data_IF_040408538886
#
_entry.id   IF_040408538886
#
_cell.length_a   1.000
_cell.length_b   1.000
_cell.length_c   1.000
_cell.angle_alpha   90.00
_cell.angle_beta   90.00
_cell.angle_gamma   90.00
#
_symmetry.space_group_name_H-M   'P 1'
#
loop_
_entity.id
_entity.type
_entity.pdbx_description
1 polymer ?
#
# COMPACT_ATOMS: atom_id res chain seq x y z
N UNK A 1 -10.17 -19.49 -10.32
CA UNK A 1 -8.40 -19.24 -9.99
C UNK A 1 -8.47 -20.77 -9.55
N UNK A 2 -7.62 -21.82 -9.36
CA UNK A 2 -7.26 -22.91 -8.76
C UNK A 2 -7.18 -22.36 -7.46
N UNK A 3 -7.96 -23.26 -6.04
CA UNK A 3 -7.40 -23.00 -4.37
C UNK A 3 -5.91 -23.42 -3.96
N UNK A 4 -4.63 -23.18 -5.10
CA UNK A 4 -3.30 -23.57 -4.76
C UNK A 4 -2.56 -22.46 -4.98
N UNK A 5 -3.25 -21.18 -5.81
CA UNK A 5 -2.64 -19.76 -5.83
C UNK A 5 -2.69 -19.22 -5.22
N UNK A 6 -3.12 -19.22 -3.77
CA UNK A 6 -2.80 -18.04 -2.83
C UNK A 6 -2.08 -17.85 -2.10
N UNK A 7 -0.95 -16.85 -2.05
CA UNK A 7 -0.21 -16.66 -0.99
C UNK A 7 -0.99 -16.42 0.58
N UNK A 8 -1.52 -15.29 0.62
CA UNK A 8 -2.88 -15.64 1.65
C UNK A 8 -3.93 -15.91 1.55
N UNK A 9 -4.94 -16.32 2.19
CA UNK A 9 -6.63 -16.67 2.33
C UNK A 9 -7.01 -16.33 3.54
N UNK A 10 -8.22 -15.16 2.77
CA UNK A 10 -8.81 -14.92 4.20
C UNK A 10 -10.43 -15.01 3.86
N UNK A 11 -11.01 -15.55 5.08
CA UNK A 11 -12.75 -16.10 4.25
C UNK A 11 -13.11 -15.72 5.58
N UNK A 12 -13.91 -14.89 5.76
CA UNK A 12 -15.11 -14.40 6.59
C UNK A 12 -15.00 -13.68 8.09
N UNK A 13 -13.57 -13.88 7.67
CA UNK A 13 -12.35 -13.11 9.30
C UNK A 13 -12.96 -11.51 9.89
N UNK A 14 -13.23 -12.38 10.97
CA UNK A 14 -13.87 -10.83 11.88
C UNK A 14 -13.11 -10.91 13.22
N UNK A 15 -12.50 -9.91 13.63
CA UNK A 15 -12.33 -9.64 14.82
C UNK A 15 -13.14 -8.41 15.59
N UNK A 16 -13.40 -8.92 17.02
CA UNK A 16 -13.97 -7.90 17.92
C UNK A 16 -12.99 -7.53 19.25
N UNK A 17 -12.71 -7.14 19.31
CA UNK A 17 -11.63 -6.54 20.91
C UNK A 17 -13.01 -6.32 22.24
N UNK A 18 -12.23 -6.95 23.44
CA UNK A 18 -12.73 -6.14 24.55
C UNK A 18 -13.52 -5.01 24.61
N UNK A 19 -14.99 -4.52 24.80
CA UNK A 19 -15.70 -3.35 24.99
C UNK A 19 -16.13 -3.20 23.44
N UNK A 20 -16.33 -4.60 22.56
CA UNK A 20 -17.52 -4.22 21.63
C UNK A 20 -16.93 -3.79 19.95
N UNK A 21 -15.76 -3.21 20.53
CA UNK A 21 -15.11 -2.89 19.15
C UNK A 21 -14.65 -3.62 17.86
N UNK A 22 -15.48 -3.28 17.07
CA UNK A 22 -15.56 -4.09 15.99
C UNK A 22 -14.46 -3.88 15.16
N UNK A 23 -12.94 -5.13 14.84
CA UNK A 23 -12.21 -3.60 13.74
C UNK A 23 -12.18 -4.51 12.65
N UNK A 24 -12.56 -5.81 12.51
CA UNK A 24 -12.85 -6.63 11.15
C UNK A 24 -14.27 -7.56 11.09
N UNK A 25 -15.38 -7.01 10.09
CA UNK A 25 -16.31 -7.60 10.04
C UNK A 25 -16.60 -8.35 8.19
N UNK A 26 -16.46 -10.00 8.66
CA UNK A 26 -16.76 -10.99 7.66
C UNK A 26 -15.66 -10.70 6.58
N UNK A 27 -14.34 -9.82 7.06
CA UNK A 27 -13.73 -9.97 5.65
C UNK A 27 -12.97 -11.26 4.91
N UNK A 28 -13.20 -10.95 3.38
CA UNK A 28 -12.70 -11.73 2.58
C UNK A 28 -11.97 -11.71 1.24
N UNK A 29 -10.90 -11.99 1.43
CA UNK A 29 -10.00 -11.96 0.10
C UNK A 29 -8.65 -13.04 -0.20
N UNK A 30 -8.27 -13.41 -1.07
CA UNK A 30 -7.02 -13.54 -1.12
C UNK A 30 -5.77 -12.72 -1.70
N UNK A 31 -5.09 -12.95 -1.43
CA UNK A 31 -4.07 -12.18 -2.25
C UNK A 31 -3.04 -13.33 -2.94
N UNK A 32 -2.75 -13.10 -4.37
CA UNK A 32 -2.08 -13.73 -5.39
C UNK A 32 -0.87 -14.25 -4.97
N UNK A 33 0.08 -14.72 -5.35
CA UNK A 33 1.31 -15.19 -4.82
C UNK A 33 2.64 -14.54 -6.18
N UNK A 34 3.25 -14.04 -5.33
CA UNK A 34 4.10 -13.58 -6.36
C UNK A 34 4.15 -12.12 -7.35
N UNK A 35 2.97 -11.58 -6.59
CA UNK A 35 2.63 -10.64 -6.84
C UNK A 35 2.69 -9.36 -5.60
N UNK A 36 3.01 -7.72 -6.10
CA UNK A 36 2.77 -6.66 -4.50
C UNK A 36 1.37 -6.34 -4.65
N UNK A 37 0.71 -6.70 -3.50
CA UNK A 37 -0.65 -6.29 -3.21
C UNK A 37 -0.40 -5.17 -1.73
N UNK A 38 -1.60 -4.75 -2.46
CA UNK A 38 -1.73 -2.82 -1.34
C UNK A 38 -3.16 -3.65 -0.77
N UNK A 39 -2.25 -3.04 0.52
CA UNK A 39 -3.82 -3.19 1.35
C UNK A 39 -4.02 -1.35 2.18
N UNK A 40 -5.18 -0.76 1.68
CA UNK A 40 -5.37 0.23 1.38
C UNK A 40 -6.79 0.65 2.26
N UNK A 41 -6.83 1.69 3.07
CA UNK A 41 -7.92 2.06 3.81
C UNK A 41 -7.67 3.19 4.56
N UNK A 42 -8.90 3.97 5.31
CA UNK A 42 -8.33 5.31 6.11
C UNK A 42 -7.72 4.79 7.59
N UNK A 43 -7.22 5.52 8.37
CA UNK A 43 -6.67 5.23 9.90
C UNK A 43 -8.35 4.47 10.60
N UNK A 44 -7.64 3.40 11.26
CA UNK A 44 -8.92 2.75 12.25
C UNK A 44 -9.50 1.99 10.85
N UNK A 45 -9.22 1.39 10.10
CA UNK A 45 -9.98 0.68 8.86
C UNK A 45 -9.86 -0.72 9.10
N UNK A 46 -9.23 -1.31 10.20
CA UNK A 46 -9.02 -3.01 10.24
C UNK A 46 -7.57 -3.14 9.90
N UNK A 47 -6.50 -2.51 8.75
CA UNK A 47 -5.19 -2.75 8.36
C UNK A 47 -4.35 -3.68 9.80
N UNK A 48 -4.15 -2.68 10.46
CA UNK A 48 -3.25 -2.93 11.48
C UNK A 48 -3.93 -4.29 12.28
N UNK A 49 -5.02 -4.46 12.73
CA UNK A 49 -5.88 -5.44 13.19
C UNK A 49 -5.77 -6.98 12.46
N UNK A 50 -5.69 -6.70 10.66
CA UNK A 50 -5.01 -7.93 10.50
C UNK A 50 -4.24 -8.25 10.35
N UNK A 51 -3.28 -7.05 10.41
CA UNK A 51 -1.87 -7.54 9.99
C UNK A 51 -1.21 -8.39 11.53
N UNK A 52 -2.08 -7.94 12.25
CA UNK A 52 -1.61 -7.93 13.42
C UNK A 52 -2.08 -9.81 13.82
N UNK A 53 -3.16 -9.86 13.15
CA UNK A 53 -3.70 -11.52 13.14
C UNK A 53 -3.02 -12.49 12.17
N UNK A 54 -2.47 -12.03 10.90
CA UNK A 54 -1.28 -12.98 9.92
C UNK A 54 0.37 -13.02 10.97
N UNK A 55 0.39 -12.08 12.10
CA UNK A 55 1.56 -12.04 12.79
C UNK A 55 1.40 -13.15 14.13
N UNK A 56 0.31 -13.19 14.22
CA UNK A 56 -0.17 -14.16 15.40
C UNK A 56 -0.32 -13.30 16.57
N UNK A 57 0.18 -11.88 16.75
CA UNK A 57 -0.21 -11.00 17.93
C UNK A 57 -1.63 -11.33 18.52
N UNK A 58 -2.46 -11.25 17.50
CA UNK A 58 -3.70 -10.92 18.15
C UNK A 58 -4.71 -12.40 17.33
N UNK A 59 -5.51 -12.74 18.24
CA UNK A 59 -6.26 -13.68 18.05
C UNK A 59 -7.84 -13.44 17.09
N UNK A 60 -8.32 -13.82 16.20
CA UNK A 60 -9.78 -13.55 15.30
C UNK A 60 -10.72 -13.60 16.23
N UNK A 61 -12.20 -13.21 15.91
CA UNK A 61 -13.22 -13.81 16.61
C UNK A 61 -13.66 -14.83 16.19
N UNK A 62 -13.96 -15.02 14.41
CA UNK A 62 -14.30 -15.85 13.82
C UNK A 62 -13.46 -16.00 12.46
N UNK A 63 -14.14 -16.84 11.23
CA UNK A 63 -13.39 -17.07 10.35
C UNK A 63 -12.22 -18.01 10.13
N UNK A 64 -11.56 -18.08 8.80
CA UNK A 64 -10.16 -18.66 8.53
C UNK A 64 -9.19 -17.92 7.82
N UNK A 65 -8.04 -17.82 8.15
CA UNK A 65 -6.65 -17.52 7.43
C UNK A 65 -6.01 -18.56 7.10
N UNK A 66 -5.49 -18.80 5.61
CA UNK A 66 -4.03 -19.44 5.77
C UNK A 66 -3.24 -18.43 5.12
N UNK A 67 -1.82 -19.05 5.26
CA UNK A 67 -0.59 -18.59 4.97
C UNK A 67 0.18 -19.33 4.66
N UNK A 68 0.63 -19.12 2.85
CA UNK A 68 1.26 -20.41 1.77
C UNK A 68 0.73 -21.62 2.41
N UNK A 69 -0.69 -21.66 2.45
CA UNK A 69 -1.34 -23.15 2.28
C UNK A 69 -1.60 -23.66 3.72
N UNK A 70 -0.64 -23.06 4.61
CA UNK A 70 -1.01 -23.13 6.40
C UNK A 70 -1.94 -22.41 7.16
N UNK A 71 -3.08 -23.17 7.82
CA UNK A 71 -4.11 -22.50 8.17
C UNK A 71 -3.39 -22.21 10.05
N UNK A 72 -3.78 -20.83 9.79
CA UNK A 72 -2.97 -20.50 11.29
C UNK A 72 -3.05 -20.94 12.52
N UNK A 73 -4.36 -21.65 12.73
CA UNK A 73 -5.12 -22.21 13.68
C UNK A 73 -4.15 -23.88 14.22
N UNK A 74 -4.48 -24.45 12.95
CA UNK A 74 -3.87 -25.78 12.77
C UNK A 74 -2.29 -25.92 12.85
N UNK A 75 -1.84 -24.76 12.12
CA UNK A 75 -0.16 -25.11 11.33
C UNK A 75 0.46 -23.72 12.05
N UNK A 76 0.41 -22.92 13.17
CA UNK A 76 0.95 -21.67 13.68
C UNK A 76 2.32 -21.13 13.24
N UNK A 77 2.82 -22.92 13.52
CA UNK A 77 4.54 -22.19 13.18
C UNK A 77 4.92 -22.32 11.85
N UNK A 78 4.42 -23.06 10.71
CA UNK A 78 3.90 -23.18 9.14
C UNK A 78 4.23 -21.87 8.62
N UNK A 79 2.61 -21.25 8.90
CA UNK A 79 2.15 -20.11 8.46
C UNK A 79 3.30 -18.89 9.50
N UNK A 80 3.90 -18.49 10.69
CA UNK A 80 4.89 -18.19 11.17
C UNK A 80 6.82 -17.90 9.96
N UNK A 81 6.41 -19.56 9.73
CA UNK A 81 7.65 -19.02 8.48
C UNK A 81 7.63 -19.05 7.47
N UNK A 82 6.16 -19.13 6.64
CA UNK A 82 5.95 -18.87 5.62
C UNK A 82 6.02 -16.86 5.65
N UNK A 83 6.53 -16.38 6.44
CA UNK A 83 5.74 -15.00 6.44
C UNK A 83 6.91 -14.14 7.67
N UNK A 84 7.41 -13.19 6.36
CA UNK A 84 8.23 -11.95 7.54
C UNK A 84 7.25 -10.53 7.14
N UNK A 85 7.06 -9.93 8.72
CA UNK A 85 6.76 -8.90 9.16
C UNK A 85 7.48 -7.34 9.18
N UNK A 86 7.26 -6.78 8.60
CA UNK A 86 8.39 -5.73 9.27
C UNK A 86 6.56 -4.28 10.18
N UNK A 87 6.74 -3.70 10.92
CA UNK A 87 5.94 -3.28 11.64
C UNK A 87 6.18 -1.63 11.47
N UNK A 88 5.13 -1.13 11.14
CA UNK A 88 5.12 0.77 11.42
C UNK A 88 5.87 1.15 12.68
N UNK A 89 5.65 0.55 13.57
CA UNK A 89 6.74 1.32 14.82
C UNK A 89 8.37 0.47 14.20
N UNK A 90 9.52 1.47 14.57
CA UNK A 90 10.79 0.84 14.53
C UNK A 90 11.14 0.75 16.11
N UNK A 91 10.90 -0.84 16.89
CA UNK A 91 11.74 -1.19 17.93
C UNK A 91 12.73 -1.92 17.64
N UNK A 92 14.10 -1.47 18.46
CA UNK A 92 14.86 -2.23 18.35
C UNK A 92 15.46 -2.60 19.98
N UNK A 93 16.76 -3.52 19.80
CA UNK A 93 17.65 -3.54 21.55
C UNK A 93 18.63 -2.22 21.00
N UNK A 94 18.83 -1.39 21.62
CA UNK A 94 20.06 -0.15 21.38
C UNK A 94 21.08 -0.53 21.39
N UNK A 95 21.16 -1.69 22.05
CA UNK A 95 22.92 -2.37 22.61
C UNK A 95 23.47 -3.12 21.28
N UNK A 96 22.15 -4.02 20.91
CA UNK A 96 22.76 -4.88 19.39
C UNK A 96 22.92 -4.19 18.44
N UNK A 97 24.37 -4.67 17.25
CA UNK A 97 24.42 -4.20 16.22
C UNK A 97 23.48 -4.73 15.07
N UNK A 98 23.76 -4.56 13.89
CA UNK A 98 22.69 -4.98 13.24
C UNK A 98 23.07 -6.52 12.94
N UNK A 99 24.12 -6.77 12.65
CA UNK A 99 24.82 -7.95 12.34
C UNK A 99 24.11 -8.78 13.67
N UNK A 100 24.03 -8.44 14.84
CA UNK A 100 23.97 -9.14 16.20
C UNK A 100 22.37 -9.38 16.06
N UNK A 101 21.56 -8.55 16.11
CA UNK A 101 19.96 -8.62 15.65
C UNK A 101 19.80 -9.76 14.32
N UNK A 102 20.45 -9.26 12.99
CA UNK A 102 20.32 -10.70 12.18
C UNK A 102 20.36 -12.11 13.26
N UNK A 103 21.43 -11.86 13.09
CA UNK A 103 22.23 -13.86 13.74
C UNK A 103 21.21 -13.90 14.48
N UNK A 104 20.70 -13.46 15.99
CA UNK A 104 19.58 -13.97 17.00
C UNK A 104 18.81 -14.28 16.36
N UNK A 105 17.57 -13.22 15.46
CA UNK A 105 16.85 -13.75 14.41
C UNK A 105 16.54 -14.98 13.78
N UNK A 106 17.48 -15.35 13.08
CA UNK A 106 18.12 -16.26 11.95
C UNK A 106 18.01 -17.25 13.36
N UNK A 107 18.96 -17.20 14.47
CA UNK A 107 18.90 -18.60 15.64
C UNK A 107 16.88 -18.83 16.21
N UNK A 108 16.19 -17.52 16.28
CA UNK A 108 15.21 -17.96 16.82
C UNK A 108 14.33 -18.41 16.26
N UNK A 109 14.25 -18.32 14.20
CA UNK A 109 14.19 -19.23 13.63
C UNK A 109 14.91 -20.43 13.43
N UNK A 110 15.76 -20.90 13.92
CA UNK A 110 16.59 -22.41 14.29
C UNK A 110 17.35 -22.50 12.84
N UNK A 111 18.01 -21.58 12.38
CA UNK A 111 18.83 -21.08 11.10
C UNK A 111 20.23 -21.84 11.75
N UNK A 112 20.73 -22.65 11.38
CA UNK A 112 21.83 -23.33 11.50
C UNK A 112 23.11 -21.91 11.40
N UNK A 113 24.38 -21.79 11.84
CA UNK A 113 25.59 -20.58 12.03
C UNK A 113 25.79 -20.26 10.26
N UNK A 114 25.95 -21.63 10.15
CA UNK A 114 26.65 -21.73 8.72
C UNK A 114 25.56 -21.64 7.66
N UNK A 115 24.34 -21.65 7.50
CA UNK A 115 23.46 -20.60 6.85
C UNK A 115 22.72 -19.58 6.49
N UNK A 116 23.30 -19.27 8.15
CA UNK A 116 22.56 -17.58 7.93
C UNK A 116 23.03 -16.36 6.50
N UNK A 117 22.36 -15.66 6.72
CA UNK A 117 22.72 -14.80 5.11
C UNK A 117 22.73 -13.48 5.54
N UNK A 118 23.26 -13.26 6.94
CA UNK A 118 23.27 -12.32 8.01
C UNK A 118 24.18 -10.67 6.79
N UNK A 119 25.71 -11.02 6.29
CA UNK A 119 26.04 -10.71 5.69
C UNK A 119 25.45 -9.94 3.60
N UNK A 120 24.85 -10.73 3.74
CA UNK A 120 24.35 -10.68 2.18
C UNK A 120 22.73 -9.80 2.90
N UNK A 121 22.27 -10.26 4.03
CA UNK A 121 20.89 -9.03 4.22
C UNK A 121 21.19 -7.83 4.66
N UNK A 122 22.92 -7.57 5.20
CA UNK A 122 22.76 -6.44 5.07
C UNK A 122 23.49 -5.63 3.95
N UNK A 123 24.47 -6.24 3.32
CA UNK A 123 24.50 -5.87 1.83
C UNK A 123 23.71 -5.11 1.04
N UNK A 124 22.41 -6.28 0.71
CA UNK A 124 21.26 -5.90 0.07
C UNK A 124 20.72 -4.63 0.57
N UNK A 125 20.87 -4.30 1.91
CA UNK A 125 19.69 -3.21 2.72
C UNK A 125 21.28 -1.89 2.98
N UNK A 126 22.31 -1.62 2.33
CA UNK A 126 23.47 -0.97 2.41
C UNK A 126 23.65 -0.56 3.56
N UNK A 127 23.55 -1.66 4.45
CA UNK A 127 24.29 -1.18 6.05
C UNK A 127 25.50 -2.30 6.16
N UNK A 128 26.47 -2.63 5.35
CA UNK A 128 27.45 -3.16 5.53
C UNK A 128 28.50 -2.67 6.53
N UNK A 129 28.67 -1.36 6.06
CA UNK A 129 29.66 -0.22 7.23
C UNK A 129 28.81 -0.13 8.40
N UNK A 130 27.71 -0.45 8.66
CA UNK A 130 26.98 -0.47 10.13
C UNK A 130 26.82 -1.80 10.50
N UNK A 131 27.22 -2.79 9.89
CA UNK A 131 27.31 -3.92 10.60
C UNK A 131 27.41 -4.43 12.09
N UNK A 132 28.60 -4.02 13.02
CA UNK A 132 28.94 -3.73 13.55
C UNK A 132 28.91 -2.11 15.09
N UNK A 133 27.78 -1.06 14.60
CA UNK A 133 27.34 -0.31 15.09
C UNK A 133 26.70 -0.71 15.95
N UNK A 134 26.31 -0.18 17.12
CA UNK A 134 25.23 0.25 17.91
C UNK A 134 23.72 0.45 16.78
N UNK A 135 22.68 -0.46 17.26
CA UNK A 135 21.84 0.00 16.72
C UNK A 135 20.92 1.69 17.39
N UNK A 136 21.23 2.04 18.22
CA UNK A 136 20.87 3.27 18.59
C UNK A 136 21.62 4.35 17.77
N UNK A 137 22.70 3.75 17.26
CA UNK A 137 23.52 4.91 16.59
C UNK A 137 23.15 5.18 14.68
N UNK A 138 21.80 3.93 13.98
CA UNK A 138 21.28 4.22 13.91
C UNK A 138 20.26 5.43 13.11
N UNK A 139 20.86 6.08 11.45
CA UNK A 139 19.13 6.93 11.33
C UNK A 139 17.76 6.60 11.47
N UNK A 140 16.86 6.77 11.58
CA UNK A 140 15.50 6.07 10.99
C UNK A 140 15.40 5.45 10.55
N UNK A 141 16.01 5.75 9.05
CA UNK A 141 15.84 4.79 7.69
C UNK A 141 16.59 3.71 7.67
N UNK A 142 18.04 4.03 8.07
CA UNK A 142 18.85 2.59 8.36
C UNK A 142 18.13 1.98 9.30
N UNK A 143 17.69 2.23 10.02
CA UNK A 143 16.78 1.26 11.51
C UNK A 143 15.76 0.38 10.29
N UNK A 144 14.86 1.14 9.55
CA UNK A 144 13.84 0.79 8.78
C UNK A 144 14.34 -0.35 7.91
N UNK A 145 15.52 0.16 6.95
CA UNK A 145 16.07 -1.24 5.92
C UNK A 145 16.64 -2.12 7.20
N UNK A 146 17.23 -1.96 8.58
CA UNK A 146 17.35 -3.28 9.11
C UNK A 146 16.23 -4.00 9.55
N UNK A 147 15.15 -3.46 10.19
CA UNK A 147 13.82 -4.30 9.91
C UNK A 147 13.14 -5.44 8.93
N UNK A 148 13.46 -4.25 7.43
CA UNK A 148 13.44 -5.38 6.72
C UNK A 148 14.12 -6.35 6.02
N UNK A 149 15.41 -6.36 6.62
CA UNK A 149 16.21 -7.62 6.72
C UNK A 149 16.17 -8.59 7.57
N UNK A 150 15.98 -8.01 8.85
CA UNK A 150 15.43 -8.92 9.89
C UNK A 150 14.35 -10.15 9.34
N UNK A 151 12.66 -9.21 8.74
CA UNK A 151 11.73 -9.85 8.57
C UNK A 151 12.48 -10.93 7.07
N UNK A 152 13.43 -10.83 6.55
CA UNK A 152 13.92 -12.05 5.42
C UNK A 152 14.90 -12.78 5.77
N UNK A 153 15.39 -12.85 7.58
CA UNK A 153 16.49 -13.65 7.34
C UNK A 153 16.17 -15.21 7.83
N UNK A 154 14.97 -15.44 7.41
CA UNK A 154 14.68 -17.25 7.19
C UNK A 154 13.90 -17.24 6.25
N UNK A 155 14.44 -16.32 5.25
CA UNK A 155 13.63 -16.20 3.51
C UNK A 155 12.35 -16.74 3.58
N UNK A 156 11.37 -15.98 3.85
CA UNK A 156 10.20 -16.34 3.86
C UNK A 156 9.43 -15.98 2.58
N UNK A 157 8.41 -16.70 1.68
CA UNK A 157 7.69 -16.49 0.53
C UNK A 157 7.07 -15.37 0.42
N UNK A 158 6.56 -14.85 1.48
CA UNK A 158 5.66 -13.55 1.78
C UNK A 158 6.45 -12.25 2.60
N UNK A 159 6.15 -11.37 2.27
CA UNK A 159 6.94 -10.22 3.35
C UNK A 159 5.69 -9.08 3.07
N UNK A 160 5.10 -8.53 4.53
CA UNK A 160 4.52 -7.66 4.64
C UNK A 160 4.67 -6.54 5.45
N UNK A 161 4.65 -5.48 4.67
CA UNK A 161 5.29 -3.98 4.96
C UNK A 161 4.27 -2.98 5.53
N UNK A 162 3.94 -2.75 6.95
CA UNK A 162 3.16 -1.91 7.91
C UNK A 162 3.98 -0.44 7.21
N UNK A 163 3.74 0.53 6.75
CA UNK A 163 3.98 1.79 6.05
C UNK A 163 5.11 2.08 6.30
N UNK A 164 6.15 1.34 5.44
CA UNK A 164 7.26 1.16 5.06
C UNK A 164 8.05 2.77 5.72
N UNK A 165 7.89 3.24 4.84
CA UNK A 165 8.22 4.73 3.86
C UNK A 165 7.84 5.61 4.75
N UNK A 166 6.49 5.60 5.71
CA UNK A 166 6.02 6.65 7.04
C UNK A 166 7.41 7.36 7.64
N UNK A 167 7.68 8.82 7.12
CA UNK A 167 8.79 9.55 7.75
C UNK A 167 10.21 9.30 7.15
N UNK A 168 10.08 8.86 6.29
CA UNK A 168 10.98 8.17 5.37
C UNK A 168 11.68 9.32 3.84
N UNK A 169 13.29 9.40 4.07
CA UNK A 169 12.83 10.58 2.86
C UNK A 169 12.96 9.96 1.99
N UNK A 170 12.98 11.04 0.78
CA UNK A 170 12.44 10.48 -0.74
C UNK A 170 13.90 9.55 -1.29
N UNK A 171 15.32 9.76 -1.17
CA UNK A 171 16.34 8.31 -1.27
C UNK A 171 15.95 7.38 -1.51
N UNK A 172 16.11 7.57 0.59
CA UNK A 172 15.55 6.35 0.91
C UNK A 172 14.59 5.70 0.88
N UNK A 173 13.87 5.96 0.93
CA UNK A 173 12.27 5.60 0.06
C UNK A 173 12.27 4.40 -1.52
N UNK A 174 13.35 5.26 -2.20
CA UNK A 174 13.29 4.75 -3.69
C UNK A 174 13.99 3.61 -3.27
N UNK A 175 15.55 3.50 -2.50
CA UNK A 175 16.23 2.22 -2.33
C UNK A 175 15.71 1.86 -1.62
N UNK A 176 14.49 1.31 -0.77
CA UNK A 176 13.48 0.43 -0.14
C UNK A 176 12.54 -0.04 -1.41
N UNK A 177 11.85 0.61 -2.25
CA UNK A 177 11.09 -0.17 -3.16
C UNK A 177 11.96 -0.75 -4.10
N UNK A 178 13.00 -0.07 -4.37
CA UNK A 178 13.94 -0.85 -5.15
C UNK A 178 14.53 -2.45 -5.16
N UNK A 179 14.66 -2.15 -3.32
CA UNK A 179 14.50 -3.86 -3.23
C UNK A 179 13.56 -4.60 -2.97
N UNK A 180 12.53 -3.53 -2.58
CA UNK A 180 11.11 -4.60 -2.43
C UNK A 180 10.74 -5.33 -3.68
N UNK A 181 11.08 -4.52 -5.33
CA UNK A 181 10.74 -4.55 -6.29
C UNK A 181 11.91 -6.05 -7.17
N UNK A 182 12.80 -6.13 -6.57
CA UNK A 182 13.97 -7.44 -6.89
C UNK A 182 13.81 -8.43 -5.73
N UNK A 183 12.69 -8.25 -4.44
CA UNK A 183 12.53 -9.63 -4.22
C UNK A 183 11.30 -10.00 -4.57
N UNK A 184 10.43 -9.15 -5.08
CA UNK A 184 8.92 -9.98 -6.19
C UNK A 184 9.02 -10.38 -6.66
N UNK A 185 10.63 -9.90 -8.40
CA UNK A 185 11.09 -10.88 -9.06
C UNK A 185 11.58 -11.64 -8.91
N UNK A 186 12.19 -12.05 -7.60
CA UNK A 186 12.51 -13.74 -7.13
C UNK A 186 11.40 -14.41 -6.76
N UNK A 187 10.30 -14.15 -6.77
CA UNK A 187 8.66 -14.64 -6.62
C UNK A 187 8.24 -14.51 -5.09
N UNK A 188 9.15 -13.55 -4.27
CA UNK A 188 8.40 -13.11 -3.01
C UNK A 188 7.13 -12.24 -3.32
N UNK A 189 6.30 -12.94 -2.61
CA UNK A 189 4.99 -12.04 -2.59
C UNK A 189 5.28 -10.54 -2.08
N UNK A 190 4.58 -9.63 -1.71
CA UNK A 190 4.68 -8.92 -0.90
C UNK A 190 3.23 -8.44 -0.82
N UNK A 191 2.74 -7.94 0.68
CA UNK A 191 1.99 -6.87 0.86
C UNK A 191 2.33 -5.79 1.51
N UNK A 192 1.73 -5.18 1.23
CA UNK A 192 2.12 -3.53 1.37
C UNK A 192 0.67 -2.51 2.28
N UNK A 193 1.08 -2.25 3.53
CA UNK A 193 0.04 -1.13 3.63
C UNK A 193 0.71 0.37 3.33
N UNK A 194 0.09 1.34 3.15
CA UNK A 194 0.76 2.90 2.80
C UNK A 194 -0.77 3.93 3.01
N UNK A 195 -0.12 4.78 3.19
CA UNK A 195 -1.10 6.37 3.54
C UNK A 195 -1.06 6.97 2.29
N UNK A 196 0.46 6.61 1.24
CA UNK A 196 0.72 7.44 0.07
C UNK A 196 -0.06 6.46 -1.20
N UNK A 197 -0.82 7.09 -1.58
CA UNK A 197 -2.03 6.15 -2.86
C UNK A 197 -1.24 6.44 -4.15
N UNK A 198 -0.04 7.13 -4.26
CA UNK A 198 0.98 7.14 -5.44
C UNK A 198 1.58 5.97 -5.36
N UNK A 199 2.30 5.55 -4.39
CA UNK A 199 3.30 4.52 -4.18
C UNK A 199 2.62 3.03 -4.07
N UNK A 200 1.26 3.26 -3.95
CA UNK A 200 -0.01 1.93 -3.67
C UNK A 200 -0.14 1.97 -5.47
N UNK A 201 -0.18 2.92 -6.33
CA UNK A 201 -0.41 2.70 -7.83
C UNK A 201 0.62 2.66 -8.57
N UNK A 202 1.62 2.70 -7.96
CA UNK A 202 3.22 2.52 -9.19
C UNK A 202 3.76 1.20 -8.83
N UNK A 203 3.21 1.00 -7.61
CA UNK A 203 3.98 -0.80 -6.88
C UNK A 203 3.13 -1.78 -6.64
N UNK A 204 2.15 -1.85 -6.40
CA UNK A 204 0.83 -2.90 -6.53
C UNK A 204 0.45 -3.43 -7.78
N UNK A 205 0.44 -4.56 -7.83
CA UNK A 205 -0.22 -5.26 -9.10
C UNK A 205 -2.06 -4.96 -8.70
N UNK A 206 -2.20 -5.47 -7.62
CA UNK A 206 -3.70 -5.51 -7.03
C UNK A 206 -3.96 -5.08 -5.30
N UNK A 207 -4.89 -4.36 -5.72
CA UNK A 207 -5.02 -3.60 -3.91
C UNK A 207 -6.35 -4.24 -3.72
N UNK A 208 -6.45 -4.09 -2.57
CA UNK A 208 -7.85 -4.43 -1.50
C UNK A 208 -8.31 -2.84 -0.60
N UNK A 209 -9.38 -2.45 -0.53
CA UNK A 209 -9.60 -1.64 0.02
C UNK A 209 -10.42 -1.92 1.06
N UNK A 210 -10.15 -1.43 2.52
CA UNK A 210 -10.46 -1.76 3.88
C UNK A 210 -11.31 0.00 4.48
N UNK A 211 -12.62 -0.39 4.43
CA UNK A 211 -13.36 0.66 4.74
C UNK A 211 -13.80 -0.11 6.44
N UNK A 212 -14.03 0.44 7.44
CA UNK A 212 -14.86 -0.07 8.69
C UNK A 212 -14.97 -1.45 9.00
N UNK A 213 -13.74 -1.95 8.68
CA UNK A 213 -13.27 -3.12 8.78
C UNK A 213 -14.14 -4.03 7.84
N UNK A 214 -14.34 -4.03 6.51
CA UNK A 214 -15.48 -4.57 5.53
C UNK A 214 -14.19 -4.24 4.21
N UNK A 215 -14.13 -5.25 3.35
CA UNK A 215 -13.36 -5.24 1.90
C UNK A 215 -14.73 -4.29 0.86
N UNK A 216 -14.61 -3.03 0.92
CA UNK A 216 -15.14 -2.30 -0.37
C UNK A 216 -14.85 -2.31 -1.72
N UNK A 217 -13.32 -2.82 -1.84
CA UNK A 217 -12.83 -3.42 -3.47
C UNK A 217 -12.08 -4.21 -3.16
N UNK A 218 -11.45 -5.43 -4.24
CA UNK A 218 -10.01 -6.28 -4.67
C UNK A 218 -10.27 -6.43 -5.56
N UNK A 219 -9.21 -5.47 -6.49
CA UNK A 219 -9.14 -5.65 -7.78
C UNK A 219 -7.75 -5.46 -8.04
N UNK A 220 -7.20 -5.78 -9.51
CA UNK A 220 -6.03 -4.93 -10.36
C UNK A 220 -6.26 -3.72 -10.03
N UNK A 221 -5.14 -3.42 -9.97
CA UNK A 221 -4.93 -1.55 -9.60
C UNK A 221 -5.03 -0.76 -11.56
N UNK A 222 -5.03 -1.35 -12.05
CA UNK A 222 -5.46 -0.32 -13.28
C UNK A 222 -6.78 -0.60 -13.42
N UNK A 223 -7.41 -2.02 -12.91
CA UNK A 223 -8.81 -1.69 -13.08
C UNK A 223 -9.56 -1.34 -12.19
N UNK A 224 -9.32 -1.08 -11.15
CA UNK A 224 -9.59 -0.16 -10.13
C UNK A 224 -9.55 1.47 -10.35
N UNK A 225 -8.68 1.92 -11.24
CA UNK A 225 -7.95 3.05 -11.47
C UNK A 225 -9.09 3.21 -12.78
N UNK A 226 -9.39 2.19 -13.65
CA UNK A 226 -10.22 2.71 -14.82
C UNK A 226 -11.55 2.95 -14.60
N UNK A 227 -12.32 2.33 -13.10
CA UNK A 227 -13.44 2.64 -12.70
C UNK A 227 -13.63 4.18 -12.13
N UNK A 228 -12.77 5.28 -12.39
CA UNK A 228 -12.92 6.40 -12.00
C UNK A 228 -13.42 6.80 -13.21
N UNK A 229 -14.83 7.78 -13.03
CA UNK A 229 -15.33 7.65 -14.60
C UNK A 229 -14.92 9.11 -14.26
N UNK A 230 -14.65 10.04 -13.62
CA UNK A 230 -14.07 11.73 -13.69
C UNK A 230 -12.56 11.69 -14.41
N UNK A 231 -12.67 12.63 -15.17
CA UNK A 231 -11.53 13.39 -15.82
C UNK A 231 -11.42 14.42 -15.63
N UNK A 232 -10.25 15.79 -15.11
CA UNK A 232 -9.97 16.78 -15.19
C UNK A 232 -9.04 17.58 -16.30
N UNK A 233 -9.62 18.75 -16.87
CA UNK A 233 -9.13 19.39 -18.00
C UNK A 233 -8.35 20.47 -17.19
N UNK A 234 -6.94 20.86 -17.16
CA UNK A 234 -6.36 22.14 -16.72
C UNK A 234 -6.04 23.05 -18.00
N UNK A 235 -6.76 24.16 -17.96
CA UNK A 235 -7.00 25.42 -19.37
C UNK A 235 -6.54 26.23 -18.73
N UNK A 236 -5.29 27.00 -19.58
CA UNK A 236 -4.77 28.60 -18.83
C UNK A 236 -5.27 29.52 -19.72
N UNK A 237 -5.85 30.58 -19.70
CA UNK A 237 -6.10 31.53 -20.76
C UNK A 237 -5.20 32.85 -21.22
N UNK A 238 -5.19 33.41 -22.35
CA UNK A 238 -4.28 34.69 -22.46
C UNK A 238 -4.84 35.51 -21.59
N UNK A 239 -6.02 35.73 -20.83
CA UNK A 239 -6.55 36.91 -20.21
C UNK A 239 -7.04 36.58 -18.91
N UNK A 240 -7.39 37.42 -17.49
CA UNK A 240 -7.86 36.93 -16.57
C UNK A 240 -9.52 36.28 -17.05
N UNK A 241 -10.17 35.38 -16.28
CA UNK A 241 -11.15 34.75 -16.03
C UNK A 241 -12.34 35.84 -15.05
N UNK A 242 -12.77 36.83 -15.77
CA UNK A 242 -13.81 37.30 -14.90
C UNK A 242 -15.14 36.77 -14.69
N UNK A 243 -15.49 35.57 -15.64
CA UNK A 243 -17.31 35.34 -14.86
C UNK A 243 -16.81 33.52 -15.09
N UNK A 244 -16.91 32.44 -14.09
CA UNK A 244 -16.53 31.44 -14.54
C UNK A 244 -17.82 31.02 -15.29
N UNK A 245 -16.94 30.08 -16.43
CA UNK A 245 -18.23 29.99 -17.69
C UNK A 245 -19.05 28.57 -16.96
N UNK A 246 -20.19 28.65 -17.10
CA UNK A 246 -20.94 27.35 -16.49
C UNK A 246 -21.22 26.37 -17.55
N UNK A 247 -21.19 25.57 -17.77
CA UNK A 247 -21.82 24.27 -18.98
C UNK A 247 -22.35 23.13 -18.16
N UNK A 248 -23.81 22.13 -18.59
CA UNK A 248 -24.46 21.17 -18.54
C UNK A 248 -23.17 19.91 -18.96
N UNK A 249 -22.27 20.04 -19.27
CA UNK A 249 -21.09 18.97 -19.29
C UNK A 249 -19.99 19.15 -18.00
N UNK A 250 -20.08 19.93 -16.98
CA UNK A 250 -19.23 19.87 -16.09
C UNK A 250 -19.74 19.67 -15.17
N UNK A 251 -18.73 18.52 -14.32
CA UNK A 251 -19.55 18.36 -13.14
C UNK A 251 -19.08 19.27 -11.52
N UNK A 252 -17.40 19.67 -11.97
CA UNK A 252 -17.08 20.89 -11.11
C UNK A 252 -16.20 21.63 -11.74
N UNK A 253 -15.89 23.03 -11.36
CA UNK A 253 -14.90 23.91 -12.36
C UNK A 253 -14.38 24.62 -10.90
N UNK A 254 -13.39 24.36 -11.03
CA UNK A 254 -12.40 25.40 -10.22
C UNK A 254 -11.81 26.30 -10.47
N UNK A 255 -11.32 27.40 -10.21
CA UNK A 255 -10.49 28.39 -10.06
C UNK A 255 -9.03 28.10 -9.67
N UNK A 256 -7.80 27.87 -10.76
CA UNK A 256 -6.94 27.44 -9.61
C UNK A 256 -5.95 28.85 -9.50
N UNK A 257 -6.48 29.32 -10.69
CA UNK A 257 -5.37 31.59 -10.19
C UNK A 257 -6.63 31.62 -11.12
N UNK A 258 -5.88 33.62 -11.21
CA UNK A 258 -6.91 34.31 -12.03
C UNK A 258 -6.93 34.11 -13.95
N UNK A 259 -6.24 33.05 -14.28
CA UNK A 259 -6.33 32.35 -15.35
C UNK A 259 -6.00 31.38 -15.96
N UNK A 260 -6.58 30.38 -14.79
CA UNK A 260 -6.29 28.81 -15.28
C UNK A 260 -7.38 27.85 -14.27
N UNK A 261 -8.21 27.08 -14.91
CA UNK A 261 -9.65 26.61 -14.90
C UNK A 261 -8.65 24.84 -14.59
N UNK A 262 -9.49 24.36 -13.67
CA UNK A 262 -9.57 23.05 -13.84
C UNK A 262 -10.89 22.48 -13.93
N UNK A 263 -11.19 21.81 -14.96
CA UNK A 263 -12.53 21.32 -15.09
C UNK A 263 -12.89 19.71 -15.21
N UNK A 264 -13.47 19.25 -13.98
CA UNK A 264 -13.58 18.12 -13.74
C UNK A 264 -15.10 17.29 -14.70
N UNK A 265 -15.05 16.41 -15.68
CA UNK A 265 -15.97 15.87 -16.66
C UNK A 265 -16.41 14.36 -16.37
N UNK A 266 -17.51 14.03 -16.90
CA UNK A 266 -17.50 12.39 -16.88
C UNK A 266 -17.05 11.87 -18.00
N UNK A 267 -16.19 10.81 -18.31
CA UNK A 267 -15.77 10.48 -19.59
C UNK A 267 -16.68 10.06 -20.31
N UNK A 268 -17.88 9.14 -19.79
CA UNK A 268 -19.33 8.24 -20.22
C UNK A 268 -19.74 9.55 -20.80
N UNK A 269 -20.10 11.00 -20.79
CA UNK A 269 -21.34 11.71 -21.03
C UNK A 269 -20.21 12.48 -22.20
N UNK A 270 -19.00 13.06 -21.70
CA UNK A 270 -18.06 14.18 -22.65
C UNK A 270 -16.82 13.78 -22.53
N UNK A 271 -16.04 14.23 -23.89
CA UNK A 271 -14.43 13.94 -23.86
C UNK A 271 -14.44 15.40 -23.85
N UNK A 272 -12.94 15.79 -23.61
CA UNK A 272 -11.72 16.54 -23.42
C UNK A 272 -11.89 17.69 -24.83
N UNK A 273 -12.21 17.08 -25.71
CA UNK A 273 -12.62 18.34 -27.23
C UNK A 273 -13.64 18.90 -26.96
N UNK A 274 -15.08 18.49 -26.69
CA UNK A 274 -16.22 19.13 -26.40
C UNK A 274 -16.21 20.24 -25.28
N UNK A 275 -15.41 19.52 -23.87
CA UNK A 275 -15.05 20.55 -23.08
C UNK A 275 -14.05 21.85 -23.37
N UNK A 276 -12.89 21.70 -24.24
CA UNK A 276 -12.10 22.68 -24.96
C UNK A 276 -13.22 23.59 -26.15
N UNK A 277 -13.66 23.16 -26.33
CA UNK A 277 -14.87 23.53 -27.64
C UNK A 277 -15.99 24.76 -27.03
N UNK A 278 -16.69 24.25 -25.98
CA UNK A 278 -17.24 25.22 -24.97
C UNK A 278 -16.96 26.49 -24.49
N UNK A 279 -15.57 26.27 -23.93
CA UNK A 279 -14.79 27.17 -23.47
C UNK A 279 -14.22 28.07 -24.46
N UNK A 280 -13.88 27.49 -25.65
CA UNK A 280 -13.85 28.86 -26.84
C UNK A 280 -14.59 29.33 -27.30
N UNK A 281 -16.14 28.76 -27.22
CA UNK A 281 -17.57 29.34 -27.36
C UNK A 281 -17.66 31.09 -26.52
N UNK A 282 -17.40 30.82 -25.32
CA UNK A 282 -17.12 31.86 -24.55
C UNK A 282 -16.67 32.95 -24.98
N UNK A 283 -15.57 32.78 -25.84
CA UNK A 283 -14.55 33.79 -26.33
C UNK A 283 -12.96 33.78 -25.54
N UNK A 284 -12.76 33.04 -24.92
CA UNK A 284 -11.56 32.92 -23.95
C UNK A 284 -11.01 31.87 -25.06
N UNK A 285 -9.43 32.99 -25.44
CA UNK A 285 -8.30 32.35 -25.93
C UNK A 285 -7.05 31.42 -24.96
N UNK A 286 -7.55 29.95 -25.62
CA UNK A 286 -6.56 28.90 -24.26
C UNK A 286 -5.05 29.15 -25.19
N UNK A 287 -4.17 28.80 -24.07
CA UNK A 287 -2.77 29.28 -24.38
C UNK A 287 -1.88 27.72 -24.03
N UNK A 288 -3.15 26.91 -22.65
CA UNK A 288 -2.35 25.53 -22.61
C UNK A 288 -3.31 24.91 -22.02
N UNK A 289 -3.09 23.56 -22.29
CA UNK A 289 -4.10 22.97 -21.88
C UNK A 289 -3.19 21.10 -21.60
N UNK A 290 -3.49 20.97 -19.93
CA UNK A 290 -2.86 19.96 -19.38
C UNK A 290 -4.33 19.23 -19.03
N UNK A 291 -4.11 17.56 -19.19
CA UNK A 291 -5.38 16.76 -18.83
C UNK A 291 -4.77 16.18 -17.64
N UNK A 292 -5.50 15.57 -16.46
CA UNK A 292 -5.36 14.83 -15.64
C UNK A 292 -6.05 13.32 -15.18
N UNK A 293 -5.70 12.60 -15.82
CA UNK A 293 -6.36 11.71 -15.47
C UNK A 293 -6.79 11.01 -13.83
N UNK A 294 -7.55 10.01 -14.03
CA UNK A 294 -7.84 9.82 -12.62
C UNK A 294 -6.62 9.13 -11.74
N UNK A 295 -6.53 9.10 -10.87
CA UNK A 295 -5.24 8.22 -10.29
C UNK A 295 -6.12 7.77 -8.92
N UNK A 296 -5.44 6.79 -8.08
CA UNK A 296 -5.97 5.95 -7.04
C UNK A 296 -7.09 6.72 -5.94
N UNK A 297 -6.34 8.01 -5.44
CA UNK A 297 -6.95 8.90 -5.03
C UNK A 297 -8.49 9.48 -5.27
N UNK A 298 -8.76 9.49 -6.46
CA UNK A 298 -9.82 9.68 -6.79
C UNK A 298 -11.12 8.74 -6.81
N UNK A 299 -10.44 7.71 -6.83
CA UNK A 299 -11.21 6.16 -6.53
C UNK A 299 -11.16 5.91 -5.32
N UNK A 300 -10.32 5.72 -4.58
CA UNK A 300 -10.60 5.80 -2.91
C UNK A 300 -10.91 6.03 -2.33
N UNK A 301 -11.46 7.93 -2.74
CA UNK A 301 -12.27 8.90 -2.22
C UNK A 301 -13.93 8.34 -2.37
N UNK A 302 -13.69 8.33 -3.56
CA UNK A 302 -15.40 8.16 -4.05
C UNK A 302 -15.80 6.52 -3.41
N UNK A 303 -15.20 5.49 -3.24
CA UNK A 303 -15.72 4.30 -2.84
C UNK A 303 -15.65 4.75 -1.27
N UNK A 304 -15.05 5.27 -0.53
CA UNK A 304 -14.88 5.14 0.71
C UNK A 304 -16.46 6.40 1.18
N UNK A 305 -16.59 7.68 0.12
CA UNK A 305 -17.78 8.28 0.56
C UNK A 305 -18.87 7.76 -0.22
N UNK A 306 -18.84 6.85 -1.09
CA UNK A 306 -20.38 5.87 -1.29
C UNK A 306 -21.00 4.86 0.06
N UNK A 307 -19.52 4.17 0.65
CA UNK A 307 -19.88 3.38 2.09
C UNK A 307 -20.50 4.21 2.89
N UNK A 308 -20.03 5.68 3.03
CA UNK A 308 -20.15 6.30 4.19
C UNK A 308 -21.86 6.82 4.26
N UNK A 309 -22.44 6.34 2.94
CA UNK A 309 -23.95 7.04 2.57
C UNK A 309 -25.05 5.76 2.11
N UNK A 310 -24.08 4.61 2.35
CA UNK A 310 -24.89 3.16 2.55
C UNK A 310 -25.06 2.89 3.79
#
# INVERSE_FOLDING_TARGET
MSSTDAAIRIQSLSKTYAGGKRALDGVSFDVPRGQIFGLLGPNGAGKSTLINILAGLVTKSSGSVSIWGFDIDKHPRNAKRSIGIVPQEILFDPFFTPRETLEIQAGLYGIPAGERQSDALLAAMHLTDKAHAYSRTLSGGMKRRLLVAKAMVHSPPILVLDEPTAGVDIELRRQLWDYVQSLNKQGVTVVLTTHYLEEAEQLCDRIAIIHRGQVVANEPTRELIAKAQEKSVVVSFDRDIGTIPTNACFENIELVDERTLEITFRKDKVNAGKVLASLTADGLGIVDVSTRDPDLEDVFLSLVAADEAA
#
